data_IF_473675931494
#
_entry.id   IF_473675931494
#
_cell.length_a   1.000
_cell.length_b   1.000
_cell.length_c   1.000
_cell.angle_alpha   90.00
_cell.angle_beta   90.00
_cell.angle_gamma   90.00
#
_symmetry.space_group_name_H-M   'P 1'
#
loop_
_entity.id
_entity.type
_entity.pdbx_description
1 polymer ?
#
# COMPACT_ATOMS: atom_id res chain seq x y z
N UNK A 1 19.77 27.11 22.74
CA UNK A 1 20.25 25.97 21.43
C UNK A 1 19.55 24.79 21.35
N UNK A 2 18.89 24.43 22.47
CA UNK A 2 18.70 22.44 22.27
C UNK A 2 17.23 22.04 22.02
N UNK A 3 16.38 23.30 21.49
CA UNK A 3 15.25 22.95 20.49
C UNK A 3 15.36 22.53 18.91
N UNK A 4 16.22 23.38 18.05
CA UNK A 4 16.32 23.03 16.94
C UNK A 4 16.83 21.98 16.39
N UNK A 5 17.58 21.48 17.34
CA UNK A 5 18.53 20.22 16.82
C UNK A 5 17.62 19.15 16.98
N UNK A 6 16.50 18.83 17.73
CA UNK A 6 15.28 18.14 18.12
C UNK A 6 14.40 18.04 16.63
N UNK A 7 13.73 19.10 16.07
CA UNK A 7 13.08 19.85 15.17
C UNK A 7 13.66 19.25 14.04
N UNK A 8 14.67 19.49 13.49
CA UNK A 8 15.97 18.91 12.22
C UNK A 8 15.93 17.53 12.41
N UNK A 9 16.30 16.43 13.58
CA UNK A 9 16.30 15.38 13.77
C UNK A 9 15.18 14.79 13.69
N UNK A 10 14.14 15.27 13.62
CA UNK A 10 12.38 14.71 13.66
C UNK A 10 11.99 14.80 11.97
N UNK A 11 12.31 15.92 11.49
CA UNK A 11 11.90 15.83 9.92
C UNK A 11 12.96 15.32 9.13
N UNK A 12 14.71 14.83 9.80
CA UNK A 12 15.15 13.85 8.87
C UNK A 12 14.26 12.45 9.29
N UNK A 13 13.80 12.13 10.23
CA UNK A 13 13.43 11.13 10.56
C UNK A 13 12.03 10.86 9.94
N UNK A 14 11.06 11.52 9.82
CA UNK A 14 9.91 11.33 9.02
C UNK A 14 10.32 11.94 7.47
N UNK A 15 11.35 12.26 6.86
CA UNK A 15 11.84 12.06 5.86
C UNK A 15 12.45 10.64 5.48
N UNK A 16 12.92 10.01 5.83
CA UNK A 16 13.69 8.45 6.13
C UNK A 16 12.25 7.82 5.96
N UNK A 17 11.61 7.64 7.08
CA UNK A 17 10.26 6.66 7.16
C UNK A 17 9.51 6.95 5.93
N UNK A 18 8.95 8.20 5.38
CA UNK A 18 8.31 8.61 3.94
C UNK A 18 9.50 7.81 2.79
N UNK A 19 10.30 7.94 2.97
CA UNK A 19 11.32 7.89 1.66
C UNK A 19 11.31 6.00 1.59
N UNK A 20 11.22 5.54 2.94
CA UNK A 20 11.30 3.52 2.66
C UNK A 20 10.12 3.21 1.73
N UNK A 21 8.85 4.12 1.57
CA UNK A 21 7.65 3.63 1.21
C UNK A 21 7.74 4.28 -0.69
N UNK A 22 8.63 4.75 -0.93
CA UNK A 22 9.16 5.05 -2.53
C UNK A 22 9.48 3.80 -3.68
N UNK A 23 10.51 3.14 -3.29
CA UNK A 23 11.15 2.22 -4.00
C UNK A 23 9.69 1.57 -4.69
N UNK A 24 8.82 0.73 -3.35
CA UNK A 24 7.50 0.24 -3.77
C UNK A 24 7.05 0.46 -4.49
N UNK A 25 6.33 2.36 -4.08
CA UNK A 25 5.47 2.99 -5.41
C UNK A 25 5.88 2.77 -6.63
N UNK A 26 7.48 2.65 -7.05
CA UNK A 26 7.65 2.97 -8.25
C UNK A 26 7.55 1.94 -8.64
N UNK A 27 7.77 0.31 -7.77
CA UNK A 27 7.38 -0.71 -8.27
C UNK A 27 6.30 -1.35 -9.07
N UNK A 28 5.16 -0.80 -7.83
CA UNK A 28 3.60 -1.10 -8.43
C UNK A 28 3.78 -0.07 -9.48
N UNK A 29 4.00 1.41 -9.81
CA UNK A 29 3.69 1.99 -10.99
C UNK A 29 4.63 1.46 -12.24
N UNK A 30 5.68 0.66 -12.09
CA UNK A 30 5.83 -0.31 -13.25
C UNK A 30 5.14 -1.32 -13.61
N UNK A 31 4.91 -2.02 -12.72
CA UNK A 31 4.29 -3.08 -13.19
C UNK A 31 2.71 -2.52 -13.35
N UNK A 32 1.92 -1.70 -13.28
CA UNK A 32 0.66 -1.08 -13.93
C UNK A 32 1.21 -0.79 -15.31
N UNK A 33 2.09 -0.68 -15.32
CA UNK A 33 2.51 -0.08 -17.07
C UNK A 33 2.64 -1.30 -17.62
N UNK A 34 3.25 -2.06 -16.95
CA UNK A 34 3.70 -3.33 -17.87
C UNK A 34 2.58 -4.47 -18.21
N UNK A 35 1.33 -4.66 -17.19
CA UNK A 35 0.16 -5.30 -17.25
C UNK A 35 -0.29 -4.92 -18.67
N UNK A 36 -0.62 -6.15 -19.43
CA UNK A 36 -1.31 -6.72 -20.54
C UNK A 36 -2.13 -6.93 -20.84
N UNK A 37 -3.11 -8.01 -19.89
CA UNK A 37 -3.59 -8.73 -19.49
C UNK A 37 -5.00 -7.90 -18.57
N UNK A 38 -6.25 -8.27 -18.92
CA UNK A 38 -7.41 -7.45 -18.04
C UNK A 38 -6.85 -7.59 -16.29
N UNK A 39 -7.02 -9.28 -16.62
CA UNK A 39 -6.40 -9.63 -14.68
C UNK A 39 -5.34 -9.52 -14.17
N UNK A 40 -4.04 -8.96 -15.23
CA UNK A 40 -2.88 -8.77 -14.92
C UNK A 40 -2.88 -6.99 -14.46
N UNK A 41 -3.80 -6.00 -15.34
CA UNK A 41 -4.16 -5.06 -14.88
C UNK A 41 -4.89 -4.36 -13.61
N UNK A 42 -5.97 -5.36 -13.48
CA UNK A 42 -6.62 -5.15 -12.50
C UNK A 42 -5.95 -5.49 -10.86
N UNK A 43 -5.28 -6.58 -11.30
CA UNK A 43 -4.15 -7.34 -9.82
C UNK A 43 -3.02 -5.93 -9.54
N UNK A 44 -2.47 -5.28 -10.82
CA UNK A 44 -1.35 -4.46 -10.77
C UNK A 44 -1.86 -2.94 -10.48
N UNK A 45 -3.14 -2.76 -10.20
CA UNK A 45 -3.69 -1.53 -10.23
C UNK A 45 -4.09 -1.52 -8.72
N UNK A 46 -4.77 -2.81 -8.58
CA UNK A 46 -5.09 -3.09 -6.91
C UNK A 46 -3.81 -3.21 -6.01
N UNK A 47 -2.59 -3.66 -6.85
CA UNK A 47 -1.27 -3.23 -5.41
C UNK A 47 -1.32 -2.18 -6.04
N UNK A 48 -1.17 -0.94 -6.70
CA UNK A 48 -0.88 0.49 -6.84
C UNK A 48 -1.82 1.17 -5.99
N UNK A 49 -3.04 0.55 -5.81
CA UNK A 49 -3.82 1.40 -5.07
C UNK A 49 -3.59 1.12 -3.08
N UNK A 50 -3.31 0.57 -3.30
CA UNK A 50 -2.66 -0.33 -2.03
C UNK A 50 -1.77 0.20 -1.53
N UNK A 51 -0.70 0.50 -2.33
CA UNK A 51 0.82 0.66 -1.84
C UNK A 51 0.75 2.11 -1.53
N UNK A 52 -0.20 2.88 -2.78
CA UNK A 52 0.20 4.45 -2.36
C UNK A 52 -0.54 4.77 -1.53
N UNK A 53 -1.74 4.21 -0.85
CA UNK A 53 -2.49 4.40 0.35
C UNK A 53 -1.48 4.00 1.59
N UNK A 54 -1.09 3.71 1.47
CA UNK A 54 0.11 3.06 2.64
C UNK A 54 1.17 4.29 2.60
N UNK A 55 1.69 4.72 1.37
CA UNK A 55 2.84 6.02 1.97
C UNK A 55 1.58 7.33 2.41
N UNK A 56 0.29 7.38 2.47
CA UNK A 56 -0.16 8.63 2.85
C UNK A 56 -0.54 8.94 4.39
N UNK A 57 -0.18 7.97 5.34
CA UNK A 57 0.00 8.40 6.76
C UNK A 57 1.61 9.02 7.28
N UNK A 58 2.86 8.08 6.31
CA UNK A 58 3.82 8.93 6.65
C UNK A 58 3.84 10.09 6.12
N UNK A 59 3.81 10.63 5.08
CA UNK A 59 3.99 11.33 3.98
C UNK A 59 2.94 12.59 4.63
N UNK A 60 1.85 12.59 5.66
CA UNK A 60 1.53 13.42 6.27
C UNK A 60 1.94 14.26 7.00
N UNK A 61 3.00 13.00 8.52
CA UNK A 61 3.18 13.43 9.44
C UNK A 61 4.47 14.36 8.97
N UNK A 62 5.40 13.86 8.02
CA UNK A 62 6.60 14.65 7.27
C UNK A 62 5.70 15.58 6.44
N UNK A 63 4.27 16.50 6.16
CA UNK A 63 3.98 17.65 5.76
C UNK A 63 4.19 18.57 7.63
N UNK A 64 3.39 17.66 8.24
CA UNK A 64 3.51 18.28 9.68
C UNK A 64 4.52 18.61 10.24
N UNK A 65 5.30 17.73 10.16
CA UNK A 65 6.87 18.35 11.06
C UNK A 65 7.41 19.15 9.96
N UNK A 66 7.10 19.14 8.69
CA UNK A 66 8.00 19.98 7.71
C UNK A 66 7.77 21.43 8.09
N UNK A 67 6.13 21.55 8.15
CA UNK A 67 5.54 22.95 8.38
C UNK A 67 5.85 23.44 9.90
N UNK A 68 5.94 22.83 10.82
CA UNK A 68 6.52 23.14 12.30
C UNK A 68 8.06 23.82 12.26
N UNK A 69 9.04 22.85 10.84
CA UNK A 69 10.04 23.07 10.66
C UNK A 69 10.54 24.46 10.46
N UNK A 70 9.35 25.03 9.60
CA UNK A 70 9.82 26.45 8.91
C UNK A 70 10.32 27.66 10.20
N UNK A 71 9.45 27.81 11.12
CA UNK A 71 9.58 28.55 12.15
C UNK A 71 10.69 28.35 13.19
N UNK A 72 12.04 27.30 12.91
CA UNK A 72 13.08 27.04 13.24
C UNK A 72 14.22 27.45 12.01
N UNK A 73 13.72 28.35 11.26
CA UNK A 73 14.92 28.00 10.06
C UNK A 73 15.73 29.58 10.37
N UNK A 74 16.41 29.85 10.55
CA UNK A 74 17.06 31.07 10.72
C UNK A 74 17.12 32.50 9.36
N UNK A 75 17.41 31.10 8.44
CA UNK A 75 17.63 31.45 7.04
C UNK A 75 16.45 31.92 6.13
N UNK A 76 16.09 33.10 5.67
CA UNK A 76 14.55 33.50 5.45
C UNK A 76 14.61 33.00 3.80
N UNK A 77 15.24 32.61 3.26
CA UNK A 77 15.36 32.22 1.79
C UNK A 77 15.20 30.93 1.81
N UNK A 78 15.91 29.98 3.02
CA UNK A 78 15.75 28.26 3.10
C UNK A 78 14.57 27.66 3.94
N UNK A 79 13.97 29.36 4.90
CA UNK A 79 12.67 28.80 5.58
C UNK A 79 11.47 28.80 4.48
N UNK A 80 11.15 29.77 3.15
CA UNK A 80 10.78 30.31 2.40
C UNK A 80 10.66 28.79 1.49
N UNK A 81 11.72 28.68 0.79
CA UNK A 81 11.77 27.37 0.48
C UNK A 81 11.27 26.41 1.03
N UNK A 82 11.98 25.59 2.05
CA UNK A 82 10.82 24.68 2.91
C UNK A 82 9.54 24.74 3.25
N UNK A 83 8.89 26.09 3.31
CA UNK A 83 7.31 26.60 3.34
C UNK A 83 6.47 25.88 2.10
N UNK A 84 7.56 26.49 0.74
CA UNK A 84 7.11 26.06 -0.54
C UNK A 84 6.96 24.67 -1.35
N UNK A 85 8.07 23.79 -0.40
CA UNK A 85 7.73 22.52 -0.85
C UNK A 85 6.52 21.91 -0.28
N UNK A 86 6.60 22.11 1.09
CA UNK A 86 5.85 21.66 2.15
C UNK A 86 4.12 21.88 1.68
N UNK A 87 3.96 22.96 1.15
CA UNK A 87 3.17 23.17 0.68
C UNK A 87 2.15 22.60 -0.38
N UNK A 88 3.58 22.79 -1.30
CA UNK A 88 3.20 21.80 -2.79
C UNK A 88 3.29 20.43 -2.17
N UNK A 89 3.87 19.63 -1.89
CA UNK A 89 3.64 18.53 -1.06
C UNK A 89 2.49 17.61 -0.54
N UNK A 90 2.02 18.79 0.34
CA UNK A 90 0.27 19.29 1.13
C UNK A 90 -0.55 18.99 -0.01
N UNK A 91 -0.06 19.68 -1.40
CA UNK A 91 -1.20 19.64 -2.65
C UNK A 91 -1.25 18.35 -2.79
N UNK A 92 -0.33 17.77 -3.44
CA UNK A 92 -0.61 16.81 -4.20
C UNK A 92 -0.62 15.21 -3.66
N UNK A 93 -0.75 15.53 -2.30
CA UNK A 93 -0.84 14.93 -1.68
C UNK A 93 -2.26 14.62 -1.14
N UNK A 94 -3.01 15.89 -1.21
CA UNK A 94 -4.97 15.99 -1.46
C UNK A 94 -5.15 15.70 -2.19
N UNK A 95 -4.73 15.85 -3.59
CA UNK A 95 -4.49 15.00 -5.06
C UNK A 95 -4.67 13.52 -4.68
N UNK A 96 -3.61 13.08 -4.66
CA UNK A 96 -3.58 11.73 -4.36
C UNK A 96 -4.90 10.96 -3.22
N UNK A 97 -4.98 11.38 -2.25
CA UNK A 97 -6.45 10.95 -1.66
C UNK A 97 -7.81 10.84 -2.53
N UNK A 98 -7.83 11.37 -3.49
CA UNK A 98 -9.08 12.26 -4.02
C UNK A 98 -9.06 10.98 -5.00
N UNK A 99 -7.49 11.00 -5.77
CA UNK A 99 -7.34 10.05 -6.47
C UNK A 99 -7.15 8.84 -6.43
N UNK A 100 -7.18 8.48 -4.88
CA UNK A 100 -7.02 7.20 -4.45
C UNK A 100 -8.90 6.67 -4.03
N UNK A 101 -9.47 7.52 -3.49
CA UNK A 101 -11.03 7.42 -2.92
C UNK A 101 -11.61 7.06 -4.16
N UNK A 102 -11.51 7.71 -5.34
CA UNK A 102 -11.77 7.24 -6.89
C UNK A 102 -11.51 6.13 -7.46
N UNK A 103 -10.23 5.36 -7.53
CA UNK A 103 -9.65 4.28 -7.71
C UNK A 103 -10.36 3.47 -6.78
N UNK A 104 -10.32 3.22 -5.45
CA UNK A 104 -10.96 2.59 -4.38
C UNK A 104 -12.69 1.84 -4.82
N UNK A 105 -13.07 2.70 -5.59
CA UNK A 105 -14.84 2.86 -5.69
C UNK A 105 -14.77 1.84 -6.74
N UNK A 106 -14.05 2.66 -7.97
CA UNK A 106 -13.92 1.54 -9.56
C UNK A 106 -13.01 0.28 -8.72
N UNK A 107 -12.51 0.12 -8.33
CA UNK A 107 -12.01 -1.09 -7.89
C UNK A 107 -12.43 -2.10 -7.61
N UNK A 108 -13.42 -1.88 -6.92
CA UNK A 108 -14.65 -2.38 -6.33
C UNK A 108 -15.80 -3.17 -7.07
N UNK A 109 -16.08 -2.32 -7.98
CA UNK A 109 -17.08 -3.28 -8.74
C UNK A 109 -16.04 -3.92 -9.38
N UNK A 110 -14.53 -3.79 -9.90
CA UNK A 110 -13.65 -4.71 -10.90
C UNK A 110 -13.12 -5.80 -9.91
N UNK A 111 -13.45 -5.50 -8.38
CA UNK A 111 -13.18 -6.88 -7.73
C UNK A 111 -14.17 -7.63 -8.13
N UNK A 112 -15.17 -7.60 -7.75
CA UNK A 112 -16.56 -8.88 -8.02
C UNK A 112 -16.38 -9.76 -9.44
N UNK A 113 -16.08 -8.90 -10.09
CA UNK A 113 -15.83 -9.81 -11.41
C UNK A 113 -14.62 -10.50 -11.78
N UNK A 114 -13.20 -9.82 -11.36
CA UNK A 114 -12.49 -10.81 -11.57
C UNK A 114 -11.63 -11.65 -10.64
N UNK A 115 -12.74 -11.51 -9.02
CA UNK A 115 -12.20 -12.41 -8.19
C UNK A 115 -12.50 -14.03 -8.22
N UNK A 116 -13.56 -14.52 -9.15
CA UNK A 116 -13.58 -15.45 -9.54
C UNK A 116 -12.40 -16.15 -10.59
N UNK A 117 -11.88 -15.16 -11.49
CA UNK A 117 -11.03 -15.74 -12.02
C UNK A 117 -9.98 -15.87 -11.48
N UNK A 118 -9.43 -14.80 -10.59
CA UNK A 118 -8.52 -14.67 -9.47
C UNK A 118 -8.62 -15.92 -8.71
N UNK A 119 -9.72 -16.01 -8.21
CA UNK A 119 -9.87 -17.67 -7.06
C UNK A 119 -9.82 -18.86 -8.04
N UNK A 120 -10.19 -19.24 -9.89
CA UNK A 120 -9.58 -19.96 -10.65
C UNK A 120 -8.34 -20.19 -11.10
N UNK A 121 -7.52 -19.14 -11.17
CA UNK A 121 -5.91 -19.27 -11.48
C UNK A 121 -4.91 -19.79 -9.93
N UNK A 122 -5.83 -19.57 -8.99
CA UNK A 122 -5.09 -19.90 -7.63
C UNK A 122 -5.30 -21.26 -7.33
N UNK A 123 -6.45 -21.84 -7.64
CA UNK A 123 -6.78 -23.32 -7.93
C UNK A 123 -5.91 -24.20 -8.72
N UNK A 124 -5.57 -23.66 -10.18
CA UNK A 124 -4.65 -24.16 -11.05
C UNK A 124 -3.52 -23.88 -10.32
N UNK A 125 -2.69 -22.81 -9.73
CA UNK A 125 -1.27 -22.52 -8.77
C UNK A 125 -1.72 -23.76 -7.85
N UNK A 126 -2.83 -24.67 -7.09
CA UNK A 126 -2.69 -25.48 -5.93
C UNK A 126 -2.13 -26.88 -6.95
N UNK A 127 -2.95 -26.87 -7.74
CA UNK A 127 -2.95 -28.27 -8.01
C UNK A 127 -1.63 -28.37 -9.32
N UNK A 128 -0.82 -27.50 -9.50
CA UNK A 128 0.57 -27.48 -10.56
C UNK A 128 1.52 -27.65 -8.71
N UNK A 129 1.17 -26.92 -7.80
CA UNK A 129 2.42 -26.74 -6.41
C UNK A 129 2.09 -28.30 -6.05
N UNK A 130 0.88 -28.86 -6.28
CA UNK A 130 0.69 -30.05 -5.79
C UNK A 130 1.29 -31.58 -6.39
N UNK A 131 1.17 -31.43 -7.92
CA UNK A 131 1.89 -32.32 -8.95
C UNK A 131 3.54 -32.04 -8.44
N UNK A 132 4.13 -30.63 -8.27
CA UNK A 132 5.23 -30.35 -8.18
C UNK A 132 5.64 -31.13 -6.79
N UNK A 133 4.70 -31.29 -5.26
CA UNK A 133 4.92 -31.95 -4.37
C UNK A 133 5.41 -33.54 -4.80
N UNK A 134 4.20 -33.86 -5.37
CA UNK A 134 4.29 -35.41 -5.70
C UNK A 134 5.64 -35.96 -6.55
N UNK A 135 6.03 -34.73 -7.27
CA UNK A 135 7.19 -35.41 -8.16
C UNK A 135 8.88 -34.72 -7.10
N UNK A 136 8.31 -34.44 -5.88
CA UNK A 136 9.42 -33.80 -5.09
C UNK A 136 10.55 -32.90 -5.63
N UNK A 137 10.00 -31.82 -6.58
CA UNK A 137 10.44 -31.02 -6.87
C UNK A 137 10.22 -29.22 -6.33
N UNK A 138 9.73 -29.52 -5.39
CA UNK A 138 9.61 -28.49 -4.32
C UNK A 138 10.56 -27.88 -3.70
N UNK A 139 11.19 -26.65 -3.39
CA UNK A 139 12.53 -26.25 -2.73
C UNK A 139 11.75 -25.00 -2.10
N UNK A 140 12.16 -24.77 -0.91
CA UNK A 140 11.74 -23.71 -0.12
C UNK A 140 12.06 -22.79 -0.39
N UNK A 141 11.39 -21.63 -0.38
CA UNK A 141 12.48 -20.37 -0.60
C UNK A 141 13.53 -19.67 0.25
N UNK A 142 14.05 -19.10 -0.10
CA UNK A 142 15.00 -18.65 1.44
C UNK A 142 15.33 -18.08 2.25
N UNK A 143 15.43 -18.21 3.15
CA UNK A 143 15.18 -17.11 4.57
C UNK A 143 13.91 -17.68 5.30
N UNK A 144 12.74 -18.62 4.49
CA UNK A 144 11.36 -18.97 4.89
C UNK A 144 11.67 -19.86 6.06
N UNK A 145 11.11 -20.10 7.09
CA UNK A 145 11.20 -21.47 8.02
C UNK A 145 9.65 -21.82 8.34
N UNK A 146 9.51 -23.10 8.90
CA UNK A 146 7.90 -23.76 9.19
C UNK A 146 7.65 -22.70 9.77
N UNK A 147 8.38 -22.36 10.85
CA UNK A 147 7.35 -21.60 11.89
C UNK A 147 6.83 -20.02 11.25
N UNK A 148 7.61 -19.21 10.27
CA UNK A 148 7.40 -18.00 9.63
C UNK A 148 6.31 -18.41 8.91
N UNK A 149 6.36 -19.13 8.17
CA UNK A 149 5.06 -20.22 7.23
C UNK A 149 3.72 -20.22 8.18
N UNK A 150 3.98 -21.25 8.82
CA UNK A 150 2.85 -20.95 9.92
C UNK A 150 1.85 -19.95 10.48
N UNK A 151 3.66 -18.69 11.06
CA UNK A 151 2.47 -17.58 11.63
C UNK A 151 1.32 -17.10 10.63
N UNK A 152 2.55 -16.91 8.94
CA UNK A 152 1.46 -16.04 7.91
C UNK A 152 0.40 -16.96 7.42
N UNK A 153 0.54 -18.10 7.32
CA UNK A 153 -0.76 -18.60 6.95
C UNK A 153 -2.33 -18.81 7.93
N UNK A 154 -1.95 -18.66 9.45
CA UNK A 154 -2.49 -18.30 10.29
C UNK A 154 -3.23 -16.63 10.58
N UNK A 155 -2.49 -15.53 10.14
CA UNK A 155 -2.85 -14.15 9.97
C UNK A 155 -3.59 -14.00 8.86
N UNK A 156 -3.42 -15.09 7.57
CA UNK A 156 -3.93 -14.64 6.63
C UNK A 156 -5.55 -15.73 6.53
N UNK A 157 -5.24 -16.64 7.26
CA UNK A 157 -6.85 -17.12 7.88
C UNK A 157 -7.46 -16.51 8.61
N UNK A 158 -7.28 -15.81 9.77
CA UNK A 158 -7.86 -14.85 10.16
C UNK A 158 -8.66 -13.67 9.45
N UNK A 159 -7.74 -13.05 8.55
CA UNK A 159 -8.24 -11.89 7.54
C UNK A 159 -9.30 -12.16 6.71
N UNK A 160 -8.94 -13.56 5.80
CA UNK A 160 -10.02 -13.78 4.81
C UNK A 160 -11.15 -14.45 5.70
N UNK A 161 -11.15 -14.78 7.34
CA UNK A 161 -12.28 -14.55 7.77
C UNK A 161 -12.98 -13.70 8.49
N UNK A 162 -12.38 -12.66 8.77
CA UNK A 162 -13.15 -11.24 9.15
C UNK A 162 -13.36 -10.46 7.49
N UNK A 163 -12.77 -11.06 6.60
CA UNK A 163 -13.26 -9.93 5.33
C UNK A 163 -14.56 -10.85 4.67
N UNK A 164 -14.69 -12.32 4.90
CA UNK A 164 -15.52 -13.08 4.49
C UNK A 164 -17.03 -12.37 5.81
N UNK A 165 -16.57 -12.42 6.74
CA UNK A 165 -17.73 -11.84 7.77
C UNK A 165 -18.11 -10.38 7.46
N UNK A 166 -17.42 -9.12 6.97
CA UNK A 166 -17.60 -8.11 6.33
C UNK A 166 -18.35 -8.47 5.09
N UNK A 167 -18.40 -9.14 4.26
CA UNK A 167 -18.95 -8.96 2.67
C UNK A 167 -20.55 -10.08 3.37
N UNK A 168 -20.28 -10.69 3.84
CA UNK A 168 -22.08 -11.15 4.54
C UNK A 168 -22.43 -10.18 4.92
N UNK A 169 -21.96 -9.21 6.09
CA UNK A 169 -22.55 -8.33 6.76
C UNK A 169 -23.15 -6.96 5.91
N UNK A 170 -22.44 -6.80 5.07
CA UNK A 170 -22.72 -5.80 3.88
C UNK A 170 -23.97 -5.73 3.14
N UNK A 171 -23.67 -7.28 2.68
CA UNK A 171 -24.89 -8.48 1.74
C UNK A 171 -25.79 -8.28 2.71
N UNK A 172 -26.22 -8.52 3.62
CA UNK A 172 -27.56 -8.44 4.18
C UNK A 172 -27.99 -7.12 4.95
N UNK A 173 -26.97 -6.15 4.63
CA UNK A 173 -27.54 -4.80 5.13
C UNK A 173 -28.29 -3.76 4.10
N UNK A 174 -27.75 -4.42 2.39
CA UNK A 174 -27.79 -3.89 1.39
C UNK A 174 -27.29 -2.40 1.19
N UNK A 175 -26.06 -2.41 1.90
CA UNK A 175 -25.16 -1.47 2.14
C UNK A 175 -24.32 -1.73 0.85
N UNK A 176 -24.35 -1.43 -0.32
CA UNK A 176 -23.29 -1.50 -1.81
C UNK A 176 -22.39 -0.68 -1.02
N UNK A 177 -22.10 0.25 -0.45
CA UNK A 177 -20.55 0.92 -0.39
C UNK A 177 -19.75 -0.10 0.62
N UNK A 178 -20.42 -1.23 1.12
CA UNK A 178 -19.56 -2.64 1.59
C UNK A 178 -19.48 -3.48 1.27
N UNK A 179 -20.50 -3.91 0.32
CA UNK A 179 -20.12 -5.25 -0.80
C UNK A 179 -19.25 -5.56 -1.55
#
# INVERSE_FOLDING_TARGET
MIKTKSVVENLVYECTETAEYIPRLITSIRESQKAETASEKFRAQSRLIRDSHQILAPATRLVDMARTSVAHVSENHIASNLQQATNGLSTTLAELRTALNSAQQLNFSQQLYHSEELIRELDQEILDVQKAAIMKQLTPPRGVTSQSSTSHLMSSARQVGSSVAQLVSAATTKDEQHI
#
